data_IF_317599695535
#
_entry.id   IF_317599695535
#
_cell.length_a   1.000
_cell.length_b   1.000
_cell.length_c   1.000
_cell.angle_alpha   90.00
_cell.angle_beta   90.00
_cell.angle_gamma   90.00
#
_symmetry.space_group_name_H-M   'P 1'
#
loop_
_entity.id
_entity.type
_entity.pdbx_description
1 polymer ?
#
# COMPACT_ATOMS: atom_id res chain seq x y z
N UNK A 1 14.25 -13.99 -8.63
CA UNK A 1 12.73 -14.83 -9.19
C UNK A 1 12.09 -14.68 -10.50
N UNK A 2 11.60 -15.38 -11.02
CA UNK A 2 10.68 -15.19 -11.90
C UNK A 2 8.89 -15.35 -11.56
N UNK A 3 8.44 -13.96 -11.97
CA UNK A 3 6.84 -14.53 -11.08
C UNK A 3 6.20 -15.46 -12.26
N UNK A 4 5.38 -16.21 -11.94
CA UNK A 4 4.26 -17.41 -12.42
C UNK A 4 2.73 -16.78 -11.97
N UNK A 5 2.40 -17.15 -13.09
CA UNK A 5 0.82 -17.11 -13.48
C UNK A 5 0.25 -17.98 -12.48
N UNK A 6 -0.78 -17.52 -11.51
CA UNK A 6 -1.62 -18.40 -10.31
C UNK A 6 -0.72 -19.04 -9.15
N UNK A 7 0.25 -17.72 -8.75
CA UNK A 7 1.15 -17.88 -7.91
C UNK A 7 0.44 -17.43 -6.76
N UNK A 8 0.50 -17.70 -5.38
CA UNK A 8 0.39 -16.71 -4.04
C UNK A 8 1.92 -16.27 -3.81
N UNK A 9 1.94 -15.07 -3.58
CA UNK A 9 3.18 -14.48 -3.04
C UNK A 9 2.74 -13.59 -1.82
N UNK A 10 3.87 -13.79 -0.78
CA UNK A 10 3.99 -12.77 0.18
C UNK A 10 4.40 -11.49 -0.75
N UNK A 11 3.65 -10.07 -0.40
CA UNK A 11 3.83 -8.97 -0.82
C UNK A 11 4.18 -7.68 0.21
N UNK A 12 4.83 -7.07 -0.02
CA UNK A 12 5.41 -5.46 0.55
C UNK A 12 4.56 -4.44 0.14
N UNK A 13 3.53 -3.70 0.02
CA UNK A 13 3.22 -2.98 0.04
C UNK A 13 3.59 -1.39 0.21
N UNK A 14 4.24 -0.65 -0.83
CA UNK A 14 5.45 0.62 -0.48
C UNK A 14 4.32 1.92 -0.07
N UNK A 15 5.30 2.96 0.24
CA UNK A 15 4.57 4.41 -0.42
C UNK A 15 2.99 4.54 -0.12
N UNK A 16 1.92 3.78 0.85
CA UNK A 16 0.62 3.82 1.24
C UNK A 16 0.78 5.27 1.37
N UNK A 17 -0.57 6.25 0.80
CA UNK A 17 -0.79 7.42 1.52
C UNK A 17 -0.87 7.63 2.97
N UNK A 18 0.27 8.53 3.45
CA UNK A 18 0.58 8.81 5.13
C UNK A 18 0.86 8.15 5.53
N UNK A 19 1.63 7.31 5.77
CA UNK A 19 2.90 5.53 5.81
C UNK A 19 4.14 5.62 5.17
N UNK A 20 4.63 7.03 4.51
CA UNK A 20 5.63 7.61 3.86
C UNK A 20 6.57 6.59 5.13
N UNK A 21 7.60 5.87 4.29
CA UNK A 21 9.21 4.96 5.00
C UNK A 21 8.34 3.67 5.41
N UNK A 22 6.98 3.46 5.61
CA UNK A 22 6.40 2.21 5.95
C UNK A 22 6.26 1.33 5.01
N UNK A 23 6.29 0.62 5.07
CA UNK A 23 5.65 -0.64 4.02
C UNK A 23 4.94 -1.50 5.15
N UNK A 24 3.52 -2.13 4.43
CA UNK A 24 2.96 -3.02 4.38
C UNK A 24 3.19 -4.51 4.18
N UNK A 25 2.71 -5.54 4.94
CA UNK A 25 3.03 -6.89 4.14
C UNK A 25 1.70 -7.50 3.83
N UNK A 26 1.21 -7.85 2.89
CA UNK A 26 0.51 -8.43 2.28
C UNK A 26 0.66 -9.95 1.34
N UNK A 27 -1.01 -10.29 0.83
CA UNK A 27 -0.45 -11.30 -0.29
C UNK A 27 -0.99 -11.07 -1.35
N UNK A 28 -0.34 -11.48 -2.63
CA UNK A 28 -1.08 -11.21 -3.90
C UNK A 28 -0.64 -12.37 -4.23
N UNK A 29 -1.90 -12.48 -5.37
CA UNK A 29 -2.04 -13.99 -6.46
C UNK A 29 -1.53 -13.27 -7.69
N UNK A 30 -0.45 -13.48 -8.90
CA UNK A 30 -0.29 -13.30 -9.78
C UNK A 30 -1.76 -13.46 -11.03
N UNK A 31 -2.48 -13.31 -10.98
CA UNK A 31 -3.33 -13.37 -11.69
C UNK A 31 -3.39 -13.92 -13.52
N UNK A 32 -2.40 -12.87 -13.77
CA UNK A 32 -2.09 -12.42 -15.40
C UNK A 32 -0.66 -11.65 -15.73
N UNK A 33 -0.16 -11.85 -16.25
CA UNK A 33 0.58 -11.00 -17.18
C UNK A 33 1.56 -11.46 -18.49
N UNK A 34 1.63 -10.63 -18.83
CA UNK A 34 2.05 -10.65 -20.93
C UNK A 34 3.53 -10.53 -20.85
N UNK A 35 4.58 -10.52 -19.11
CA UNK A 35 5.88 -10.39 -19.24
C UNK A 35 6.18 -8.66 -19.02
N UNK A 36 5.90 -7.80 -19.36
CA UNK A 36 5.62 -6.27 -18.72
C UNK A 36 4.87 -5.75 -17.63
N UNK A 37 3.52 -5.96 -18.07
CA UNK A 37 2.25 -6.31 -17.46
C UNK A 37 1.86 -7.43 -16.31
N UNK A 38 1.65 -7.20 -15.00
CA UNK A 38 1.13 -7.73 -14.49
C UNK A 38 -0.20 -7.73 -13.49
N UNK A 39 -0.72 -8.52 -13.51
CA UNK A 39 -2.33 -8.13 -13.14
C UNK A 39 -2.45 -9.07 -11.64
N UNK A 40 -3.23 -7.89 -10.63
CA UNK A 40 -2.95 -8.70 -9.51
C UNK A 40 -3.96 -8.92 -8.54
N UNK A 41 -4.34 -10.22 -8.02
CA UNK A 41 -5.09 -9.48 -6.61
C UNK A 41 -4.42 -9.37 -5.37
N UNK A 42 -4.75 -8.40 -4.53
CA UNK A 42 -4.05 -8.17 -3.24
C UNK A 42 -5.30 -8.20 -2.25
N UNK A 43 -4.43 -9.25 -1.14
CA UNK A 43 -5.25 -8.98 0.24
C UNK A 43 -4.01 -8.68 1.27
N UNK A 44 -4.52 -7.75 2.40
CA UNK A 44 -4.06 -7.24 3.45
C UNK A 44 -3.93 -8.47 4.59
N UNK A 45 -4.80 -8.96 4.82
CA UNK A 45 -5.29 -9.97 5.39
C UNK A 45 -6.25 -11.05 5.35
N UNK A 46 -6.05 -12.82 5.47
CA UNK A 46 -7.04 -14.07 5.32
C UNK A 46 -8.57 -13.34 6.10
N UNK A 47 -9.73 -12.81 4.87
CA UNK A 47 -10.82 -12.49 5.27
C UNK A 47 -10.77 -10.69 5.44
N UNK A 48 -10.34 -10.10 4.79
CA UNK A 48 -9.99 -8.99 4.99
C UNK A 48 -9.95 -8.51 3.27
N UNK A 49 -10.27 -7.19 3.10
CA UNK A 49 -10.61 -6.69 1.91
C UNK A 49 -9.76 -6.40 0.57
N UNK A 50 -9.94 -7.62 -0.56
CA UNK A 50 -9.70 -7.64 -1.55
C UNK A 50 -9.39 -6.70 -2.50
N UNK A 51 -8.36 -6.21 -2.89
CA UNK A 51 -8.39 -4.70 -4.07
C UNK A 51 -7.54 -5.73 -4.89
N UNK A 52 -7.84 -5.37 -6.54
CA UNK A 52 -7.35 -5.59 -7.51
C UNK A 52 -6.40 -4.89 -8.28
N UNK A 53 -4.86 -4.52 -8.23
CA UNK A 53 -3.43 -4.10 -9.08
C UNK A 53 -3.37 -4.16 -10.43
N UNK A 54 -3.02 -3.72 -11.12
CA UNK A 54 -2.46 -3.68 -13.08
C UNK A 54 -1.61 -2.62 -12.55
N UNK A 55 -0.63 -3.11 -13.07
CA UNK A 55 1.14 -1.99 -13.37
C UNK A 55 1.97 -2.91 -14.39
N UNK A 56 3.21 -2.02 -14.35
CA UNK A 56 4.75 -2.13 -14.85
C UNK A 56 5.50 -3.16 -14.05
N UNK A 57 5.58 -4.94 -14.34
CA UNK A 57 6.27 -5.29 -13.57
C UNK A 57 7.52 -5.48 -14.17
N UNK A 58 8.83 -5.11 -13.59
CA UNK A 58 10.24 -4.95 -13.57
C UNK A 58 10.85 -5.63 -12.51
N UNK A 59 11.90 -5.66 -12.64
CA UNK A 59 13.36 -6.01 -11.88
C UNK A 59 14.16 -5.21 -10.83
N UNK A 60 13.91 -5.16 -9.48
CA UNK A 60 14.86 -4.44 -8.63
C UNK A 60 15.95 -4.70 -9.21
N UNK A 61 17.47 -3.72 -9.70
CA UNK A 61 18.79 -3.70 -9.77
C UNK A 61 19.74 -4.58 -8.98
N UNK A 62 19.34 -3.95 -7.57
CA UNK A 62 19.97 -4.98 -6.50
C UNK A 62 19.49 -5.68 -5.68
N UNK A 63 18.43 -6.34 -5.79
CA UNK A 63 17.55 -7.72 -5.58
C UNK A 63 16.77 -8.84 -5.50
N UNK A 64 16.78 -9.07 -7.30
CA UNK A 64 16.40 -9.79 -8.05
C UNK A 64 15.22 -9.92 -7.94
N UNK A 65 14.31 -9.29 -6.91
CA UNK A 65 12.58 -9.28 -6.52
C UNK A 65 11.82 -8.77 -7.83
N UNK A 66 10.77 -8.69 -8.25
CA UNK A 66 9.84 -8.56 -9.39
C UNK A 66 9.00 -7.34 -8.10
N UNK A 67 8.75 -6.16 -8.98
CA UNK A 67 8.32 -5.42 -8.69
C UNK A 67 7.60 -4.40 -9.87
N UNK A 68 6.06 -4.38 -8.98
CA UNK A 68 5.03 -3.54 -9.64
C UNK A 68 5.13 -2.50 -9.95
N UNK A 69 5.07 -1.43 -10.21
CA UNK A 69 4.98 -0.17 -10.35
C UNK A 69 3.77 0.59 -11.28
N UNK A 70 3.80 1.96 -11.36
CA UNK A 70 2.59 2.82 -12.52
C UNK A 70 1.41 1.74 -12.05
N UNK A 71 0.83 1.80 -10.62
CA UNK A 71 -0.27 1.05 -10.44
C UNK A 71 -1.78 1.37 -10.71
N UNK A 72 -2.55 0.50 -10.94
CA UNK A 72 -3.97 1.09 -11.38
C UNK A 72 -4.16 0.00 -9.81
N UNK A 73 -4.95 0.59 -9.70
CA UNK A 73 -5.79 -0.06 -7.81
C UNK A 73 -7.33 0.18 -8.02
N UNK A 74 -7.96 -1.08 -7.54
CA UNK A 74 -9.70 -0.75 -7.11
C UNK A 74 -9.79 -0.72 -5.53
N UNK A 75 -8.50 0.00 -4.94
CA UNK A 75 -8.64 0.30 -3.21
C UNK A 75 -7.22 0.76 -3.12
N UNK A 76 -6.33 0.30 -2.54
CA UNK A 76 -5.28 0.95 -1.69
C UNK A 76 -4.22 1.35 -3.13
N UNK A 77 -4.02 2.35 -2.79
CA UNK A 77 -2.65 3.15 -3.66
C UNK A 77 -1.55 2.81 -3.26
N UNK A 78 -0.79 1.89 -3.43
CA UNK A 78 0.67 1.72 -2.90
C UNK A 78 1.25 2.53 -4.08
N UNK A 79 2.61 2.77 -3.87
CA UNK A 79 3.60 3.72 -5.04
C UNK A 79 3.74 2.32 -5.98
N UNK A 80 4.20 1.13 -4.90
CA UNK A 80 4.49 0.05 -5.87
C UNK A 80 4.46 -1.40 -4.93
N UNK A 81 4.34 -2.66 -5.48
CA UNK A 81 4.18 -3.96 -4.63
C UNK A 81 5.79 -4.72 -5.35
N UNK A 82 6.36 -5.05 -4.21
CA UNK A 82 7.20 -5.89 -4.32
C UNK A 82 6.73 -7.68 -4.09
N UNK A 83 6.93 -7.93 -4.60
CA UNK A 83 7.09 -9.96 -4.48
C UNK A 83 7.75 -10.45 -3.93
N UNK A 84 8.04 -10.36 -2.55
CA UNK A 84 8.92 -11.34 -1.93
C UNK A 84 9.11 -12.69 -2.06
N UNK A 85 8.43 -13.53 -1.66
CA UNK A 85 8.37 -14.91 -1.69
C UNK A 85 7.22 -15.77 -1.78
N UNK A 86 7.59 -17.21 -2.96
CA UNK A 86 6.34 -17.80 -2.84
C UNK A 86 5.62 -18.62 -1.85
N UNK A 87 4.38 -17.90 -1.63
CA UNK A 87 3.61 -19.39 -0.49
C UNK A 87 2.92 -20.00 -0.92
N UNK A 88 1.96 -20.21 -2.44
CA UNK A 88 1.76 -21.20 -2.75
C UNK A 88 1.72 -21.26 -4.20
N UNK A 89 2.02 -22.21 -5.29
CA UNK A 89 1.07 -22.22 -6.66
C UNK A 89 -0.41 -22.95 -7.13
N UNK A 90 -0.91 -22.06 -7.45
CA UNK A 90 -2.99 -22.84 -7.31
C UNK A 90 -2.53 -23.52 -8.68
N UNK A 91 -3.03 -24.73 -8.34
CA UNK A 91 -3.08 -25.81 -9.70
C UNK A 91 -4.14 -25.59 -10.78
N UNK A 92 -5.59 -24.58 -10.76
CA UNK A 92 -6.49 -24.59 -10.89
C UNK A 92 -6.32 -23.47 -12.18
N UNK A 93 -6.10 -24.07 -13.55
CA UNK A 93 -6.13 -22.96 -14.19
C UNK A 93 -7.04 -22.04 -14.67
N UNK A 94 -8.41 -21.89 -14.50
CA UNK A 94 -9.71 -21.87 -15.08
C UNK A 94 -10.20 -20.72 -13.42
N UNK A 95 -9.84 -21.43 -12.37
CA UNK A 95 -10.11 -20.34 -11.07
C UNK A 95 -9.44 -19.43 -11.38
N UNK A 96 -7.95 -19.09 -12.10
CA UNK A 96 -6.94 -17.99 -12.01
C UNK A 96 -7.49 -17.39 -13.24
N UNK A 97 -8.18 -18.08 -14.19
CA UNK A 97 -8.70 -17.14 -15.23
C UNK A 97 -9.87 -16.27 -15.44
N UNK A 98 -11.09 -17.09 -14.23
CA UNK A 98 -11.80 -16.61 -13.65
C UNK A 98 -11.82 -15.10 -12.53
N UNK A 99 -11.06 -15.60 -11.81
CA UNK A 99 -10.50 -14.49 -10.81
C UNK A 99 -9.66 -13.46 -11.45
N UNK A 100 -8.46 -13.50 -12.92
CA UNK A 100 -8.52 -12.29 -14.08
C UNK A 100 -9.28 -11.64 -14.53
N UNK A 101 -10.45 -12.20 -15.33
CA UNK A 101 -11.64 -11.72 -15.61
C UNK A 101 -12.28 -11.01 -14.99
N UNK A 102 -12.64 -11.44 -13.62
CA UNK A 102 -13.23 -10.49 -12.34
C UNK A 102 -12.40 -9.36 -12.31
N UNK A 103 -11.03 -9.50 -11.87
CA UNK A 103 -10.03 -8.46 -11.62
C UNK A 103 -10.02 -7.16 -13.04
N UNK A 104 -9.89 -7.53 -13.99
CA UNK A 104 -9.96 -6.93 -15.24
C UNK A 104 -11.10 -6.16 -15.39
N UNK A 105 -12.43 -6.89 -15.18
CA UNK A 105 -13.79 -6.10 -15.26
C UNK A 105 -13.96 -4.99 -13.96
N UNK A 106 -13.30 -4.93 -12.67
CA UNK A 106 -13.34 -3.95 -11.98
C UNK A 106 -12.26 -3.20 -12.19
N UNK A 107 -10.93 -3.03 -12.77
CA UNK A 107 -10.16 -1.97 -13.20
C UNK A 107 -10.30 -1.52 -14.25
N UNK A 108 -11.26 -2.24 -15.43
CA UNK A 108 -11.61 -1.52 -15.80
C UNK A 108 -11.99 0.13 -16.12
N UNK A 109 -12.88 0.89 -15.37
CA UNK A 109 -13.35 2.18 -15.00
C UNK A 109 -11.74 2.60 -14.49
N UNK A 110 -11.13 2.50 -13.72
CA UNK A 110 -9.50 2.58 -13.70
C UNK A 110 -9.03 3.45 -14.65
N UNK A 111 -8.99 1.91 -15.20
CA UNK A 111 -7.47 2.03 -16.40
C UNK A 111 -8.01 3.20 -17.44
N UNK A 112 -9.78 3.39 -17.82
CA UNK A 112 -10.15 4.37 -18.31
C UNK A 112 -9.82 5.71 -18.06
N UNK A 113 -9.71 6.28 -16.87
CA UNK A 113 -9.46 7.31 -17.09
C UNK A 113 -8.07 7.57 -16.24
N UNK A 114 -7.05 6.44 -16.03
CA UNK A 114 -5.78 6.99 -16.21
C UNK A 114 -4.56 6.82 -17.37
N UNK A 115 -5.99 6.70 -18.55
CA UNK A 115 -5.57 7.40 -19.84
C UNK A 115 -4.64 8.62 -19.91
N UNK A 116 -3.21 8.86 -20.26
CA UNK A 116 -2.79 10.42 -20.06
C UNK A 116 -2.75 11.33 -21.22
N UNK A 117 -2.97 10.18 -22.29
CA UNK A 117 -2.47 11.29 -23.66
C UNK A 117 -4.03 11.73 -24.02
N UNK A 118 -5.23 11.31 -23.65
CA UNK A 118 -6.31 12.28 -24.03
C UNK A 118 -6.11 13.86 -23.32
N UNK A 119 -7.09 14.62 -23.88
CA UNK A 119 -7.52 15.70 -22.99
C UNK A 119 -8.64 15.39 -22.33
N UNK A 120 -8.61 15.46 -20.72
CA UNK A 120 -9.77 14.83 -19.86
C UNK A 120 -11.06 15.63 -20.39
N UNK A 121 -12.24 15.00 -21.07
CA UNK A 121 -13.34 15.35 -21.71
C UNK A 121 -14.25 15.59 -20.56
N UNK A 122 -15.48 16.21 -20.63
CA UNK A 122 -16.54 16.35 -19.55
C UNK A 122 -16.82 15.59 -18.62
N UNK A 123 -17.05 14.30 -19.41
CA UNK A 123 -17.09 12.69 -18.69
C UNK A 123 -16.32 12.51 -17.95
N UNK A 124 -15.37 12.80 -18.04
CA UNK A 124 -13.90 12.18 -16.93
C UNK A 124 -14.43 13.39 -15.36
N UNK A 125 -15.00 14.60 -15.26
CA UNK A 125 -15.54 15.00 -14.21
C UNK A 125 -15.91 14.38 -13.13
N UNK A 126 -16.78 12.84 -13.03
CA UNK A 126 -17.37 12.60 -11.73
C UNK A 126 -16.38 11.95 -11.28
N UNK A 127 -15.36 11.06 -12.86
CA UNK A 127 -14.08 10.46 -12.11
C UNK A 127 -13.23 11.29 -10.96
N UNK A 128 -13.11 12.35 -11.97
CA UNK A 128 -11.93 13.07 -11.06
C UNK A 128 -12.77 13.74 -9.46
N UNK A 129 -14.06 14.18 -9.28
CA UNK A 129 -14.66 14.50 -8.11
C UNK A 129 -14.23 13.34 -7.16
N UNK A 130 -15.09 12.17 -7.53
CA UNK A 130 -14.40 10.85 -6.96
C UNK A 130 -13.24 10.89 -6.50
N UNK A 131 -12.08 11.04 -7.48
CA UNK A 131 -10.88 10.55 -7.18
C UNK A 131 -10.08 11.61 -6.35
N UNK A 132 -10.89 13.16 -6.07
CA UNK A 132 -10.50 13.84 -5.23
C UNK A 132 -10.78 13.42 -4.13
N UNK A 133 -11.95 13.28 -3.85
CA UNK A 133 -12.61 12.90 -2.70
C UNK A 133 -12.58 11.65 -1.80
N UNK A 134 -12.25 10.55 -2.66
CA UNK A 134 -11.43 9.95 -2.05
C UNK A 134 -9.71 10.04 -1.80
N UNK A 135 -8.93 11.01 -2.46
CA UNK A 135 -7.40 11.49 -2.30
C UNK A 135 -7.70 12.39 -0.55
N UNK A 136 -8.79 13.33 -0.48
CA UNK A 136 -9.21 13.72 1.02
C UNK A 136 -9.34 12.60 1.92
N UNK A 137 -10.14 11.63 2.16
CA UNK A 137 -10.78 10.76 2.98
C UNK A 137 -9.56 9.90 3.02
N UNK A 138 -8.46 9.39 2.25
CA UNK A 138 -7.27 8.60 2.83
C UNK A 138 -6.29 10.02 3.30
N UNK A 139 -6.52 11.38 2.88
CA UNK A 139 -5.36 12.43 3.74
C UNK A 139 -6.15 12.21 4.96
N UNK A 140 -7.33 12.27 5.44
CA UNK A 140 -8.01 12.19 6.67
C UNK A 140 -7.38 10.61 7.68
N UNK A 141 -7.67 10.08 7.04
CA UNK A 141 -6.87 8.16 7.47
C UNK A 141 -5.52 8.06 8.08
N UNK A 142 -5.12 8.81 6.63
CA UNK A 142 -3.74 8.97 6.70
C UNK A 142 -3.10 9.62 8.26
N UNK A 143 -3.55 11.27 8.18
CA UNK A 143 -3.68 11.70 9.61
C UNK A 143 -3.80 11.39 10.82
N UNK A 144 -5.02 10.93 10.72
CA UNK A 144 -5.45 10.02 11.98
C UNK A 144 -4.53 8.61 12.69
N UNK A 145 -4.34 7.78 11.12
CA UNK A 145 -3.40 7.02 11.88
C UNK A 145 -1.63 7.51 12.20
N UNK A 146 -0.94 8.62 11.52
CA UNK A 146 -0.35 9.60 12.22
C UNK A 146 -0.54 9.58 13.88
N UNK A 147 -1.60 10.16 14.02
CA UNK A 147 -1.68 10.78 15.55
C UNK A 147 -1.61 9.59 15.75
N UNK A 148 -2.55 8.52 15.89
CA UNK A 148 -2.58 7.79 16.84
C UNK A 148 -1.22 6.81 17.14
N UNK A 149 -0.57 6.41 15.98
CA UNK A 149 0.60 6.00 16.04
C UNK A 149 1.41 7.54 17.32
N UNK A 150 1.46 8.53 16.77
CA UNK A 150 2.14 9.65 17.79
C UNK A 150 1.53 9.20 19.26
N UNK A 151 0.70 9.32 19.45
CA UNK A 151 -0.54 9.36 20.76
C UNK A 151 0.74 7.53 21.41
N UNK A 152 0.81 6.49 20.20
CA UNK A 152 1.20 5.18 21.39
C UNK A 152 2.87 5.31 21.14
N UNK A 153 3.23 6.36 20.46
CA UNK A 153 4.92 6.50 20.81
C UNK A 153 5.02 7.03 22.34
N UNK A 154 4.29 7.78 22.49
CA UNK A 154 4.02 9.20 23.46
C UNK A 154 3.50 7.99 24.73
N UNK A 155 2.99 7.25 24.54
CA UNK A 155 2.84 6.46 25.71
C UNK A 155 4.11 5.40 26.42
N UNK A 156 4.62 5.17 25.44
CA UNK A 156 5.85 3.82 25.16
C UNK A 156 7.00 4.52 25.42
N UNK A 157 7.14 5.57 25.02
CA UNK A 157 8.42 6.32 24.81
C UNK A 157 8.38 6.93 26.60
N UNK A 158 7.59 6.89 27.73
CA UNK A 158 8.03 7.02 28.54
C UNK A 158 8.51 5.89 29.43
N UNK A 159 8.59 4.55 28.94
CA UNK A 159 8.77 3.41 29.16
C UNK A 159 10.25 2.45 27.99
N UNK A 160 10.57 3.15 27.18
CA UNK A 160 11.17 2.67 26.14
C UNK A 160 12.37 3.29 26.17
N UNK A 161 14.13 2.77 26.14
CA UNK A 161 14.98 3.61 25.31
C UNK A 161 14.61 3.98 24.40
N UNK A 162 15.07 5.77 24.19
CA UNK A 162 14.66 6.06 22.35
C UNK A 162 15.38 5.44 21.38
N UNK A 163 16.79 4.73 21.49
CA UNK A 163 17.37 4.08 20.68
C UNK A 163 16.76 2.72 20.40
N UNK A 164 15.67 2.33 20.99
CA UNK A 164 14.96 1.17 20.24
C UNK A 164 13.63 1.19 19.88
N UNK A 165 13.01 2.56 20.13
CA UNK A 165 12.14 3.27 19.35
C UNK A 165 12.64 3.59 18.01
N UNK A 166 13.70 4.09 17.67
CA UNK A 166 14.55 5.03 16.38
C UNK A 166 14.37 3.64 15.97
N UNK A 167 15.52 2.62 15.88
CA UNK A 167 15.67 1.28 15.18
C UNK A 167 14.49 0.69 14.85
N UNK A 168 13.27 0.61 15.67
CA UNK A 168 11.60 -0.14 15.03
C UNK A 168 11.32 0.34 14.31
N UNK A 169 11.00 1.94 14.56
CA UNK A 169 9.88 2.56 13.98
C UNK A 169 10.38 3.30 12.64
N UNK A 170 11.53 3.23 12.18
CA UNK A 170 12.57 3.98 11.17
C UNK A 170 12.43 6.01 11.44
N UNK A 171 11.83 6.24 12.65
CA UNK A 171 11.70 7.54 13.44
C UNK A 171 13.41 8.38 13.46
N UNK A 172 13.59 9.77 13.26
CA UNK A 172 14.74 9.91 13.71
C UNK A 172 14.89 10.29 15.27
N UNK A 173 15.95 10.45 15.58
CA UNK A 173 16.02 10.26 16.99
C UNK A 173 15.51 11.87 17.51
N UNK A 174 15.23 12.86 16.24
CA UNK A 174 14.89 14.15 16.31
C UNK A 174 13.55 13.99 16.31
N UNK A 175 12.83 13.17 15.37
CA UNK A 175 11.35 12.86 15.50
C UNK A 175 11.04 12.46 16.92
N UNK A 176 11.73 11.50 17.73
CA UNK A 176 11.46 10.88 18.66
C UNK A 176 11.24 11.48 19.94
N UNK A 177 12.44 11.94 20.48
CA UNK A 177 12.45 13.34 21.39
C UNK A 177 11.55 14.28 21.26
N UNK A 178 10.95 15.04 20.26
CA UNK A 178 9.84 15.74 20.42
C UNK A 178 8.93 15.22 20.90
N UNK A 179 8.15 13.89 19.89
CA UNK A 179 7.35 13.43 20.45
C UNK A 179 7.45 13.06 22.13
N UNK A 180 8.26 12.65 22.75
CA UNK A 180 8.27 12.37 24.31
C UNK A 180 7.86 13.41 25.10
N UNK A 181 8.89 14.75 24.82
CA UNK A 181 8.75 16.02 25.36
C UNK A 181 7.39 16.15 25.48
N UNK A 182 6.24 16.24 23.87
CA UNK A 182 5.24 17.24 24.28
C UNK A 182 4.03 16.15 24.58
N UNK A 183 4.24 15.18 25.08
CA UNK A 183 3.45 14.40 26.24
C UNK A 183 3.55 14.80 27.73
N UNK A 184 5.08 15.41 28.00
CA UNK A 184 5.25 15.47 29.17
C UNK A 184 4.54 17.44 29.61
N UNK A 185 5.08 18.02 28.69
CA UNK A 185 4.19 19.19 28.93
C UNK A 185 2.79 19.24 28.98
N UNK A 186 1.96 18.46 28.50
CA UNK A 186 0.62 18.04 28.52
C UNK A 186 0.00 17.41 29.90
N UNK A 187 1.14 16.84 30.80
CA UNK A 187 0.82 16.34 31.90
C UNK A 187 1.24 17.33 33.01
N UNK A 188 2.15 17.95 33.01
CA UNK A 188 2.43 19.03 33.71
C UNK A 188 0.92 20.42 33.92
N UNK A 189 0.34 20.52 32.83
CA UNK A 189 -0.57 21.38 32.73
C UNK A 189 -1.85 20.75 33.46
N UNK A 190 -1.95 19.67 33.82
CA UNK A 190 -3.35 18.94 34.40
C UNK A 190 -3.04 18.68 35.55
N UNK A 191 -2.38 19.18 36.32
CA UNK A 191 -1.59 18.64 37.68
C UNK A 191 -1.61 20.36 38.71
N UNK A 192 -1.84 21.26 38.27
CA UNK A 192 -1.74 22.47 38.54
C UNK A 192 -3.88 23.16 38.43
#
# INVERSE_FOLDING_TARGET
MTPTVGTLYDTQLHGLPGLDGWTLAAFSTLLDTDGRTALLSVRSRPGQDQFFATGTLTQLPRDDRPVITGLITTGLRPTRIVLTSTVSTFSNPDAVARAASTALHALAPHIAAARPDEPLGVEAVPALEREIADAVLHRELADTALNARNTLLQRIGNRVQPAVLVARTGLSKASISALTRSGDAGAATRSA
#
